data_IF_994800052092
#
_entry.id   IF_994800052092
#
_cell.length_a   1.000
_cell.length_b   1.000
_cell.length_c   1.000
_cell.angle_alpha   90.00
_cell.angle_beta   90.00
_cell.angle_gamma   90.00
#
_symmetry.space_group_name_H-M   'P 1'
#
loop_
_entity.id
_entity.type
_entity.pdbx_description
1 polymer ?
#
# COMPACT_ATOMS: atom_id res chain seq x y z
N UNK A 1 -19.08 -52.42 27.39
CA UNK A 1 -17.54 -51.57 27.05
C UNK A 1 -17.89 -50.95 25.86
N UNK A 2 -18.28 -49.61 26.85
CA UNK A 2 -18.62 -48.51 25.44
C UNK A 2 -17.97 -47.56 25.53
N UNK A 3 -17.21 -47.41 26.74
CA UNK A 3 -16.16 -46.39 26.74
C UNK A 3 -15.06 -45.48 25.74
N UNK A 4 -14.87 -46.55 24.69
CA UNK A 4 -13.36 -46.38 24.12
C UNK A 4 -13.81 -45.93 22.58
N UNK A 5 -15.15 -45.80 22.01
CA UNK A 5 -14.99 -45.46 20.86
C UNK A 5 -15.28 -43.33 20.52
N UNK A 6 -15.63 -43.21 22.02
CA UNK A 6 -15.73 -41.66 22.02
C UNK A 6 -14.73 -40.98 21.53
N UNK A 7 -13.49 -41.74 23.08
CA UNK A 7 -12.46 -41.09 22.77
C UNK A 7 -11.36 -40.69 21.45
N UNK A 8 -11.73 -41.83 20.54
CA UNK A 8 -11.01 -41.70 19.08
C UNK A 8 -11.52 -40.32 18.41
N UNK A 9 -13.09 -40.38 18.06
CA UNK A 9 -13.64 -39.65 17.24
C UNK A 9 -13.22 -38.27 17.78
N UNK A 10 -13.02 -38.20 18.76
CA UNK A 10 -12.37 -36.47 19.53
C UNK A 10 -10.74 -36.00 19.29
N UNK A 11 -9.81 -37.11 18.85
CA UNK A 11 -8.38 -37.20 19.05
C UNK A 11 -8.31 -36.75 17.12
N UNK A 12 -9.03 -37.38 16.27
CA UNK A 12 -8.99 -36.98 14.77
C UNK A 12 -9.99 -35.61 14.74
N UNK A 13 -11.17 -35.11 14.81
CA UNK A 13 -11.16 -34.08 14.95
C UNK A 13 -10.36 -32.72 15.81
N UNK A 14 -9.97 -33.19 16.56
CA UNK A 14 -8.28 -32.43 17.39
C UNK A 14 -7.15 -31.81 15.98
N UNK A 15 -6.97 -33.57 15.59
CA UNK A 15 -5.85 -33.42 14.77
C UNK A 15 -6.75 -32.50 13.49
N UNK A 16 -7.67 -32.86 12.88
CA UNK A 16 -7.97 -31.75 11.86
C UNK A 16 -7.67 -30.34 12.08
N UNK A 17 -8.47 -30.20 13.41
CA UNK A 17 -8.26 -28.59 13.78
C UNK A 17 -6.91 -27.93 13.73
N UNK A 18 -6.06 -28.60 14.60
CA UNK A 18 -4.24 -28.45 14.42
C UNK A 18 -4.11 -28.49 12.80
N UNK A 19 -4.67 -29.26 12.14
CA UNK A 19 -3.76 -29.44 10.62
C UNK A 19 -4.26 -28.19 9.72
N UNK A 20 -6.23 -27.58 10.23
CA UNK A 20 -6.58 -26.47 9.56
C UNK A 20 -5.90 -25.45 10.15
N UNK A 21 -5.39 -25.12 11.50
CA UNK A 21 -4.96 -23.82 12.07
C UNK A 21 -3.51 -23.71 11.50
N UNK A 22 -2.82 -25.19 11.41
CA UNK A 22 -1.53 -24.71 10.68
C UNK A 22 -1.40 -24.39 9.40
N UNK A 23 -2.42 -25.08 8.61
CA UNK A 23 -2.42 -24.51 6.95
C UNK A 23 -3.37 -23.26 6.81
N UNK A 24 -3.70 -22.33 7.72
CA UNK A 24 -3.96 -21.41 7.67
C UNK A 24 -2.96 -20.31 8.41
N UNK A 25 -2.28 -20.72 9.12
CA UNK A 25 -1.09 -19.67 9.61
C UNK A 25 0.28 -19.69 8.41
N UNK A 26 0.16 -20.88 8.23
CA UNK A 26 1.18 -20.61 6.29
C UNK A 26 0.77 -20.11 5.39
N UNK A 27 -0.48 -20.27 5.11
CA UNK A 27 -1.35 -19.07 4.38
C UNK A 27 -1.40 -17.46 4.30
N UNK A 28 -1.36 -17.30 5.60
CA UNK A 28 -1.91 -15.96 6.26
C UNK A 28 -0.42 -14.76 5.28
N UNK A 29 0.61 -15.01 5.44
CA UNK A 29 2.36 -14.56 5.32
C UNK A 29 1.88 -14.17 3.84
N UNK A 30 1.61 -14.99 3.22
CA UNK A 30 1.70 -15.34 1.67
C UNK A 30 0.53 -13.98 1.39
N UNK A 31 -0.55 -14.58 1.88
CA UNK A 31 -1.96 -13.56 1.84
C UNK A 31 -1.48 -12.00 1.82
N UNK A 32 -0.81 -11.59 3.22
CA UNK A 32 -0.09 -10.38 3.96
C UNK A 32 0.64 -9.92 2.82
N UNK A 33 1.72 -10.41 1.99
CA UNK A 33 2.31 -10.14 0.80
C UNK A 33 2.00 -10.29 -0.09
N UNK A 34 1.17 -10.47 -1.03
CA UNK A 34 0.17 -9.91 -2.16
C UNK A 34 -0.63 -9.29 -1.65
N UNK A 35 -1.09 -8.50 -0.66
CA UNK A 35 -1.96 -7.50 -0.38
C UNK A 35 -1.54 -6.42 -0.57
N UNK A 36 -0.28 -6.19 0.14
CA UNK A 36 0.57 -5.22 0.64
C UNK A 36 1.18 -5.04 -1.16
N UNK A 37 1.23 -6.12 -1.77
CA UNK A 37 2.11 -5.36 -3.23
C UNK A 37 0.87 -5.30 -3.97
N UNK A 38 -0.48 -5.13 -4.03
CA UNK A 38 -1.09 -5.08 -5.26
C UNK A 38 -1.10 -3.34 -4.34
N UNK A 39 -1.87 -2.94 -3.32
CA UNK A 39 -2.15 -1.83 -2.81
C UNK A 39 -0.70 -0.87 -2.66
N UNK A 40 0.25 -1.16 -2.88
CA UNK A 40 1.77 -0.87 -3.48
C UNK A 40 1.35 -0.59 -5.01
N UNK A 41 0.91 -0.90 -5.57
CA UNK A 41 0.69 -1.03 -7.41
C UNK A 41 -0.22 0.46 -7.49
N UNK A 42 -1.41 0.14 -6.65
CA UNK A 42 -2.75 0.77 -6.89
C UNK A 42 -2.27 2.29 -6.24
N UNK A 43 -1.34 2.57 -5.43
CA UNK A 43 -0.93 3.45 -4.69
C UNK A 43 -0.06 4.03 -5.61
N UNK A 44 0.83 3.41 -6.28
CA UNK A 44 1.82 4.27 -7.87
C UNK A 44 1.07 4.43 -8.81
N UNK A 45 0.19 3.56 -9.33
CA UNK A 45 -0.48 4.31 -10.37
C UNK A 45 -1.63 5.31 -10.16
N UNK A 46 -2.12 5.65 -9.09
CA UNK A 46 -2.75 6.50 -8.32
C UNK A 46 -2.08 7.48 -8.37
N UNK A 47 -0.67 7.68 -7.99
CA UNK A 47 0.21 8.81 -8.03
C UNK A 47 0.75 9.37 -9.07
N UNK A 48 1.38 8.40 -10.09
CA UNK A 48 1.18 8.61 -11.65
C UNK A 48 -0.01 9.41 -11.76
N UNK A 49 -1.62 9.06 -11.65
CA UNK A 49 -2.42 9.88 -12.20
C UNK A 49 -2.31 11.15 -11.61
N UNK A 50 -2.14 11.73 -10.38
CA UNK A 50 -2.22 12.92 -9.61
C UNK A 50 -0.82 13.27 -10.36
N UNK A 51 0.49 12.85 -10.85
CA UNK A 51 1.57 13.61 -10.99
C UNK A 51 1.15 14.17 -12.95
N UNK A 52 0.56 13.18 -13.30
CA UNK A 52 0.13 13.53 -14.74
C UNK A 52 -1.15 14.91 -15.02
N UNK A 53 -1.69 14.70 -13.88
CA UNK A 53 -2.75 15.81 -13.34
C UNK A 53 -2.55 17.50 -13.02
N UNK A 54 -1.10 17.26 -11.99
CA UNK A 54 -0.62 18.23 -11.49
C UNK A 54 0.08 18.89 -12.89
N UNK A 55 0.97 18.13 -13.72
CA UNK A 55 1.63 18.87 -14.85
C UNK A 55 0.41 19.45 -15.71
N UNK A 56 -0.81 18.97 -16.09
CA UNK A 56 -1.92 19.48 -16.92
C UNK A 56 -2.63 20.99 -16.26
N UNK A 57 -2.46 20.62 -14.35
CA UNK A 57 -2.93 21.72 -13.76
C UNK A 57 -1.92 22.78 -13.72
N UNK A 58 -0.54 22.90 -14.17
CA UNK A 58 1.03 22.96 -13.78
C UNK A 58 0.32 24.53 -15.27
N UNK A 59 0.26 23.27 -16.37
CA UNK A 59 0.00 23.88 -17.94
C UNK A 59 -0.84 24.98 -17.87
N UNK A 60 -2.00 24.64 -17.31
CA UNK A 60 -3.21 26.51 -16.83
C UNK A 60 -2.80 27.28 -16.34
N UNK A 61 -2.34 26.65 -14.78
CA UNK A 61 -1.98 27.68 -13.73
C UNK A 61 -0.70 28.32 -13.62
N UNK A 62 0.10 27.95 -14.31
CA UNK A 62 1.64 28.26 -14.19
C UNK A 62 2.34 27.46 -12.67
N UNK A 63 1.60 26.43 -11.93
CA UNK A 63 2.29 26.57 -10.49
C UNK A 63 1.15 24.87 -10.46
N UNK A 64 2.29 24.13 -9.37
CA UNK A 64 1.38 23.15 -8.91
C UNK A 64 0.37 23.40 -7.57
N UNK A 65 -0.75 22.22 -7.52
CA UNK A 65 -1.50 22.62 -6.75
C UNK A 65 -1.74 21.74 -5.52
N UNK A 66 -1.06 21.98 -3.93
CA UNK A 66 -0.98 20.73 -2.74
C UNK A 66 -2.42 20.32 -2.74
N UNK A 67 -3.76 20.63 -3.27
CA UNK A 67 -5.12 20.00 -3.31
C UNK A 67 -5.23 19.70 -4.28
N UNK A 68 -5.43 18.40 -3.92
CA UNK A 68 -5.66 17.26 -5.26
C UNK A 68 -6.81 17.28 -5.77
N UNK A 69 -7.98 18.09 -4.84
CA UNK A 69 -9.52 18.04 -5.58
C UNK A 69 -9.52 19.19 -6.18
N UNK A 70 -8.42 19.69 -6.65
CA UNK A 70 -8.32 20.82 -8.05
C UNK A 70 -7.96 20.16 -9.23
N UNK A 71 -7.80 18.61 -9.17
CA UNK A 71 -6.99 18.22 -10.12
C UNK A 71 -7.99 17.49 -11.12
N UNK A 72 -9.01 17.88 -10.93
CA UNK A 72 -9.81 17.05 -11.69
C UNK A 72 -10.13 15.36 -11.61
N UNK A 73 -9.47 14.78 -10.77
CA UNK A 73 -8.91 13.63 -10.80
C UNK A 73 -10.21 13.01 -9.42
N UNK A 74 -10.93 11.62 -10.01
CA UNK A 74 -11.55 10.74 -9.36
C UNK A 74 -10.99 10.40 -7.72
N UNK A 75 -10.94 11.67 -6.66
CA UNK A 75 -10.46 10.42 -5.68
C UNK A 75 -11.03 9.77 -4.85
N UNK A 76 -11.11 8.46 -4.58
CA UNK A 76 -11.46 8.04 -3.56
C UNK A 76 -11.75 8.25 -2.22
N UNK A 77 -10.01 8.59 -2.01
CA UNK A 77 -9.90 9.31 -0.71
C UNK A 77 -10.13 10.53 -0.41
N UNK A 78 -10.61 10.87 0.83
CA UNK A 78 -10.53 12.41 1.62
C UNK A 78 -9.58 13.09 1.65
N UNK A 79 -9.32 14.71 1.32
CA UNK A 79 -8.26 15.15 1.78
C UNK A 79 -7.90 15.67 2.67
N UNK A 80 -6.84 15.97 3.92
CA UNK A 80 -7.14 16.28 5.29
C UNK A 80 -6.09 16.98 5.63
N UNK A 81 -6.21 17.40 6.44
CA UNK A 81 -5.21 18.65 7.10
C UNK A 81 -3.66 17.70 7.60
N UNK A 82 -2.74 17.40 6.97
CA UNK A 82 -1.51 16.93 7.48
C UNK A 82 -0.50 17.80 8.36
N UNK A 83 0.74 16.80 8.50
CA UNK A 83 1.27 17.67 9.32
C UNK A 83 1.89 19.14 9.00
N UNK A 84 2.22 18.72 7.53
CA UNK A 84 3.47 19.30 6.73
C UNK A 84 2.40 20.30 5.61
N UNK A 85 1.55 19.96 5.69
CA UNK A 85 0.23 20.51 4.58
C UNK A 85 -0.66 19.31 4.24
N UNK A 86 -1.89 20.00 3.31
CA UNK A 86 -2.88 19.53 2.80
C UNK A 86 -2.40 17.71 2.12
N UNK A 87 -2.60 16.58 2.66
CA UNK A 87 -2.72 15.15 2.32
C UNK A 87 -3.76 14.75 2.04
N UNK A 88 -3.40 13.90 1.12
CA UNK A 88 -4.49 12.53 0.61
C UNK A 88 -4.22 11.81 1.43
N UNK A 89 -5.39 11.35 2.12
CA UNK A 89 -5.13 10.44 3.55
C UNK A 89 -6.02 8.93 2.91
N UNK A 90 -5.33 8.22 2.21
CA UNK A 90 -5.93 7.10 1.74
C UNK A 90 -5.90 5.64 3.19
N UNK A 91 -6.34 4.24 2.75
CA UNK A 91 -6.52 3.58 3.79
C UNK A 91 -5.03 2.76 4.21
N UNK A 92 -4.57 2.83 3.41
CA UNK A 92 -2.87 2.43 3.63
C UNK A 92 -1.15 3.37 3.45
N UNK A 93 -2.37 4.20 2.54
CA UNK A 93 -1.21 5.12 1.85
C UNK A 93 -1.42 6.45 2.07
N UNK A 94 -0.46 7.33 2.41
CA UNK A 94 -0.59 9.06 2.61
C UNK A 94 -0.38 9.42 1.33
N UNK A 95 -0.63 10.65 0.82
CA UNK A 95 -0.20 11.36 -0.75
C UNK A 95 -0.18 12.55 -0.35
N UNK A 96 1.33 13.23 -0.04
CA UNK A 96 1.54 14.81 -0.18
C UNK A 96 2.69 15.30 -1.30
N UNK A 97 1.95 16.43 -1.85
CA UNK A 97 2.67 17.09 -2.80
C UNK A 97 4.04 17.91 -2.21
N UNK A 98 5.02 18.13 -1.96
CA UNK A 98 6.43 18.67 -1.85
C UNK A 98 7.13 18.85 -3.44
N UNK A 99 7.80 20.21 -3.31
CA UNK A 99 8.90 20.24 -4.44
C UNK A 99 8.74 19.66 -5.77
N UNK A 100 7.53 19.33 -6.10
CA UNK A 100 7.22 19.01 -7.46
C UNK A 100 6.95 17.46 -7.37
N UNK A 101 7.84 16.88 -6.21
CA UNK A 101 7.23 15.58 -6.17
C UNK A 101 6.29 15.15 -5.30
N UNK A 102 5.55 14.06 -5.65
CA UNK A 102 4.38 13.61 -4.62
C UNK A 102 5.31 12.33 -4.33
N UNK A 103 4.95 12.52 -3.00
CA UNK A 103 5.58 11.36 -1.86
C UNK A 103 4.16 10.86 -1.41
N UNK A 104 4.18 9.47 -1.37
CA UNK A 104 3.53 8.42 -0.66
C UNK A 104 3.48 7.78 0.05
N UNK A 105 3.55 8.05 1.37
CA UNK A 105 3.90 7.14 2.62
C UNK A 105 3.10 6.23 3.25
N UNK A 106 3.92 4.97 3.14
CA UNK A 106 3.02 4.22 3.82
C UNK A 106 2.37 4.29 4.89
N UNK A 107 0.90 4.29 6.13
CA UNK A 107 1.08 4.06 7.23
C UNK A 107 1.73 3.62 8.01
N UNK A 108 2.16 2.77 7.93
CA UNK A 108 2.41 1.20 9.10
C UNK A 108 4.19 0.66 8.87
N UNK A 109 4.10 0.92 7.47
CA UNK A 109 5.49 0.31 7.08
C UNK A 109 6.72 1.77 6.96
N UNK A 110 7.66 1.23 6.93
CA UNK A 110 9.00 2.22 6.82
C UNK A 110 9.12 2.20 5.04
N UNK A 111 8.03 2.14 4.19
CA UNK A 111 8.11 2.31 2.71
C UNK A 111 7.48 3.45 2.58
N UNK A 112 7.99 4.20 1.37
CA UNK A 112 7.56 5.31 0.82
C UNK A 112 7.69 5.46 -0.80
N UNK A 113 6.93 6.12 -1.97
CA UNK A 113 7.12 6.53 -3.08
C UNK A 113 7.29 7.73 -3.37
N UNK A 114 8.30 7.89 -4.00
CA UNK A 114 8.65 9.41 -4.82
C UNK A 114 8.15 9.58 -6.35
N UNK A 115 7.05 9.92 -6.62
CA UNK A 115 7.05 10.15 -8.27
C UNK A 115 7.47 11.55 -8.51
N UNK A 116 8.12 11.76 -9.38
CA UNK A 116 8.68 12.99 -9.79
C UNK A 116 7.35 13.44 -10.77
N UNK A 117 6.79 14.81 -10.80
CA UNK A 117 5.85 15.07 -11.53
C UNK A 117 6.26 15.74 -13.14
N UNK A 118 7.66 15.82 -13.36
CA UNK A 118 8.57 16.43 -14.02
C UNK A 118 8.59 15.33 -15.75
N UNK A 119 9.05 14.16 -15.05
CA UNK A 119 9.51 12.89 -15.59
C UNK A 119 8.49 11.80 -15.45
N UNK A 120 7.69 11.69 -14.75
CA UNK A 120 7.19 10.55 -14.31
C UNK A 120 7.32 9.50 -13.79
N UNK A 121 8.95 9.54 -13.07
CA UNK A 121 9.55 8.29 -12.71
C UNK A 121 9.54 7.70 -11.19
N UNK A 122 9.04 6.99 -10.95
CA UNK A 122 8.64 6.69 -9.63
C UNK A 122 10.03 5.59 -8.75
N UNK A 123 10.35 6.47 -7.92
CA UNK A 123 11.82 5.84 -7.33
C UNK A 123 10.60 5.04 -5.90
N UNK A 124 11.18 4.27 -5.05
CA UNK A 124 10.79 3.41 -4.00
C UNK A 124 11.61 3.49 -2.91
N UNK A 125 11.46 3.95 -2.24
CA UNK A 125 12.12 4.42 -1.04
C UNK A 125 12.14 3.54 0.14
N UNK A 126 12.69 2.92 1.36
CA UNK A 126 12.73 2.00 2.21
C UNK A 126 13.74 2.27 3.39
N UNK A 127 13.48 2.32 4.80
CA UNK A 127 14.71 2.23 5.93
C UNK A 127 15.24 1.30 5.89
N UNK A 128 16.69 1.75 5.67
CA UNK A 128 17.88 0.32 5.60
C UNK A 128 17.80 -0.61 6.83
N UNK A 129 17.85 -1.86 6.18
CA UNK A 129 17.32 -2.81 6.99
C UNK A 129 16.35 -3.34 7.10
N UNK A 130 15.35 -2.60 6.68
CA UNK A 130 14.01 -3.09 6.47
C UNK A 130 13.54 -3.90 5.08
N UNK A 131 13.46 -5.16 5.40
CA UNK A 131 13.01 -5.93 4.52
C UNK A 131 11.89 -6.32 3.58
N UNK A 132 10.92 -5.96 4.62
CA UNK A 132 9.39 -5.52 3.79
C UNK A 132 9.47 -4.88 2.90
N UNK A 133 10.35 -3.28 3.09
CA UNK A 133 10.33 -2.93 2.01
C UNK A 133 11.29 -3.32 1.02
N UNK A 134 12.35 -4.04 0.80
CA UNK A 134 12.95 -4.41 0.06
C UNK A 134 12.11 -5.43 -0.87
N UNK A 135 11.31 -6.23 -0.41
CA UNK A 135 10.46 -7.10 -1.02
C UNK A 135 9.64 -6.50 -1.48
N UNK A 136 9.26 -4.86 -1.02
CA UNK A 136 7.98 -4.55 -1.79
C UNK A 136 8.50 -3.89 -2.99
N UNK A 137 9.46 -2.55 -2.74
CA UNK A 137 9.83 -2.01 -3.80
C UNK A 137 10.77 -2.97 -5.26
N UNK A 138 11.27 -3.95 -4.76
CA UNK A 138 11.49 -5.28 -5.70
C UNK A 138 10.72 -5.86 -6.45
N UNK A 139 8.85 -5.98 -6.02
CA UNK A 139 8.30 -6.31 -6.96
C UNK A 139 7.58 -5.24 -7.70
N UNK A 140 7.65 -3.67 -7.18
CA UNK A 140 7.55 -2.44 -8.07
C UNK A 140 8.42 -2.33 -8.94
N UNK A 141 9.34 -2.41 -9.00
CA UNK A 141 10.34 -2.15 -9.97
C UNK A 141 10.51 -3.36 -11.18
N UNK A 142 9.54 -4.74 -11.04
CA UNK A 142 9.91 -5.08 -12.15
C UNK A 142 7.89 -4.83 -12.81
N UNK A 143 8.11 -3.71 -12.69
CA UNK A 143 6.60 -2.96 -13.49
C UNK A 143 7.17 -2.07 -14.91
#
# INVERSE_FOLDING_TARGET
MLHSKVGSIYRVILACLIACAFVFALSWPQYAKHRNATHARQAAELARALAFAQESYRASHGAYTPDFRQLEVTLSCPMVQGKTGLVLDCHDYTYRLENGIIWVEHKTLPVWLEVDIANGAVQCKYEAEDWAGQELCGRLSAI
#
